data_IF_822350034692
#
_entry.id   IF_822350034692
#
_cell.length_a   1.000
_cell.length_b   1.000
_cell.length_c   1.000
_cell.angle_alpha   90.00
_cell.angle_beta   90.00
_cell.angle_gamma   90.00
#
_symmetry.space_group_name_H-M   'P 1'
#
loop_
_entity.id
_entity.type
_entity.pdbx_description
1 polymer ?
#
# COMPACT_ATOMS: atom_id res chain seq x y z
N UNK A 1 -8.97 17.49 -11.24
CA UNK A 1 -10.19 16.00 -10.58
C UNK A 1 -10.82 16.56 -9.12
N UNK A 2 -12.10 15.98 -8.89
CA UNK A 2 -12.23 16.19 -7.34
C UNK A 2 -12.25 14.40 -7.28
N UNK A 3 -11.50 14.33 -6.19
CA UNK A 3 -11.48 12.95 -5.06
C UNK A 3 -12.88 13.00 -4.33
N UNK A 4 -13.64 11.65 -4.69
CA UNK A 4 -14.67 11.15 -4.22
C UNK A 4 -14.43 11.41 -2.31
N UNK A 5 -15.48 11.51 -1.48
CA UNK A 5 -15.27 10.95 -0.26
C UNK A 5 -14.98 9.52 -0.40
N UNK A 6 -13.99 9.23 0.83
CA UNK A 6 -13.17 7.74 1.02
C UNK A 6 -12.80 7.81 2.26
N UNK A 7 -12.61 6.57 2.51
CA UNK A 7 -12.47 6.01 3.59
C UNK A 7 -10.90 5.00 3.58
N UNK A 8 -9.96 4.52 4.61
CA UNK A 8 -9.27 3.87 4.76
C UNK A 8 -9.84 2.21 5.29
N UNK A 9 -9.77 1.70 4.30
CA UNK A 9 -9.89 0.00 5.50
C UNK A 9 -8.69 -1.05 4.68
N UNK A 10 -8.70 -2.32 5.65
CA UNK A 10 -7.60 -3.16 5.36
C UNK A 10 -8.61 -4.21 3.99
N UNK A 11 -7.65 -4.85 3.05
CA UNK A 11 -8.32 -5.80 2.20
C UNK A 11 -8.42 -6.49 2.60
N UNK A 12 -9.63 -7.22 2.08
CA UNK A 12 -10.68 -8.79 2.71
C UNK A 12 -11.23 -9.06 1.20
N UNK A 13 -12.18 -9.94 1.56
CA UNK A 13 -12.96 -10.71 0.27
C UNK A 13 -14.45 -10.09 -0.19
N UNK A 14 -14.36 -8.66 0.89
CA UNK A 14 -15.80 -7.84 0.35
C UNK A 14 -15.61 -6.99 -0.72
N UNK A 15 -14.35 -6.58 -1.46
CA UNK A 15 -13.78 -5.52 -1.97
C UNK A 15 -13.16 -6.34 -3.54
N UNK A 16 -14.01 -5.39 -4.29
CA UNK A 16 -14.04 -5.98 -5.67
C UNK A 16 -12.61 -5.28 -7.08
N UNK A 17 -11.52 -6.45 -6.11
CA UNK A 17 -10.27 -6.27 -6.79
C UNK A 17 -9.92 -6.17 -7.71
N UNK A 18 -11.05 -7.04 -8.85
CA UNK A 18 -10.93 -7.47 -10.47
C UNK A 18 -11.34 -6.24 -10.78
N UNK A 19 -11.96 -4.92 -10.24
CA UNK A 19 -12.60 -3.62 -11.33
C UNK A 19 -11.27 -2.67 -10.97
N UNK A 20 -10.55 -2.92 -10.51
CA UNK A 20 -9.37 -2.10 -9.80
C UNK A 20 -8.61 -1.94 -11.03
N UNK A 21 -8.60 -0.47 -11.85
CA UNK A 21 -7.66 -0.26 -12.98
C UNK A 21 -6.74 1.00 -12.71
N UNK A 22 -5.48 0.62 -12.53
CA UNK A 22 -4.10 1.39 -11.82
C UNK A 22 -2.87 1.54 -13.08
N UNK A 23 -2.18 2.55 -13.19
CA UNK A 23 -1.29 2.50 -14.67
C UNK A 23 -0.04 1.52 -14.88
N UNK A 24 0.15 1.09 -13.73
CA UNK A 24 1.11 -0.27 -13.45
C UNK A 24 0.18 -1.42 -13.34
N UNK A 25 0.24 -2.38 -14.77
CA UNK A 25 -0.32 -3.78 -14.62
C UNK A 25 0.24 -4.82 -13.99
N UNK A 26 1.36 -4.56 -13.54
CA UNK A 26 2.05 -5.84 -12.35
C UNK A 26 1.47 -5.01 -10.93
N UNK A 27 1.12 -3.81 -10.48
CA UNK A 27 0.59 -3.21 -9.59
C UNK A 27 -1.03 -4.10 -9.23
N UNK A 28 -2.01 -3.80 -10.81
CA UNK A 28 -3.03 -4.08 -11.01
C UNK A 28 -2.90 -6.06 -10.67
N UNK A 29 -2.03 -6.72 -11.01
CA UNK A 29 -2.10 -8.01 -10.92
C UNK A 29 -1.95 -8.81 -9.27
N UNK A 30 -0.80 -7.60 -9.30
CA UNK A 30 -0.92 -8.17 -7.52
C UNK A 30 -1.79 -7.92 -6.78
N UNK A 31 -2.72 -6.90 -6.58
CA UNK A 31 -3.64 -6.34 -5.99
C UNK A 31 -5.18 -7.68 -6.11
N UNK A 32 -4.67 -7.82 -7.25
CA UNK A 32 -6.11 -8.97 -7.97
C UNK A 32 -5.85 -10.07 -7.34
N UNK A 33 -4.39 -10.63 -7.28
CA UNK A 33 -4.14 -11.90 -7.25
C UNK A 33 -3.15 -12.31 -5.38
N UNK A 34 -2.53 -11.66 -5.34
CA UNK A 34 -1.53 -11.64 -4.52
C UNK A 34 -1.94 -10.74 -3.50
N UNK A 35 -2.02 -9.25 -3.14
CA UNK A 35 -2.38 -8.29 -1.93
C UNK A 35 -3.16 -9.07 -0.86
N UNK A 36 -4.49 -9.92 -0.93
CA UNK A 36 -5.35 -10.09 0.33
C UNK A 36 -3.98 -11.41 0.92
N UNK A 37 -3.63 -12.52 0.04
CA UNK A 37 -3.07 -13.90 0.77
C UNK A 37 -1.55 -12.70 1.35
N UNK A 38 -0.83 -12.16 1.31
CA UNK A 38 0.04 -11.49 1.94
C UNK A 38 -0.34 -10.71 2.93
N UNK A 39 -1.75 -10.25 2.67
CA UNK A 39 -1.76 -9.39 3.95
C UNK A 39 -1.94 -10.47 5.51
N UNK A 40 -3.39 -11.58 4.88
CA UNK A 40 -3.60 -12.66 5.68
C UNK A 40 -2.45 -13.22 6.05
N UNK A 41 -1.48 -13.20 5.57
CA UNK A 41 0.01 -14.34 6.15
C UNK A 41 0.77 -13.50 6.75
N UNK A 42 0.33 -11.89 7.10
CA UNK A 42 1.28 -11.24 7.42
C UNK A 42 2.68 -10.72 6.87
N UNK A 43 2.88 -10.90 5.37
CA UNK A 43 3.65 -10.55 4.63
C UNK A 43 3.62 -9.33 4.29
N UNK A 44 2.82 -8.89 4.58
CA UNK A 44 2.86 -7.05 4.20
C UNK A 44 1.37 -6.46 4.60
N UNK A 45 1.18 -5.31 5.57
CA UNK A 45 0.08 -4.86 5.49
C UNK A 45 -0.36 -3.99 4.10
N UNK A 46 -2.06 -4.44 3.64
CA UNK A 46 -2.15 -3.97 2.47
C UNK A 46 -3.80 -3.09 2.61
N UNK A 47 -3.76 -1.92 2.84
CA UNK A 47 -4.92 -0.73 3.06
C UNK A 47 -5.12 -0.27 1.79
N UNK A 48 -6.50 0.02 1.81
CA UNK A 48 -7.57 0.16 0.38
C UNK A 48 -8.28 1.53 0.88
N UNK A 49 -8.05 2.74 -0.47
CA UNK A 49 -9.06 3.41 -0.23
C UNK A 49 -10.19 3.00 -0.91
N UNK A 50 -11.74 3.43 -0.42
CA UNK A 50 -12.72 2.64 -0.65
C UNK A 50 -13.70 4.02 -1.10
N UNK A 51 -14.15 3.93 -1.96
CA UNK A 51 -15.27 5.32 -2.00
C UNK A 51 -16.40 4.72 -1.59
N UNK A 52 -16.72 6.04 -0.78
CA UNK A 52 -18.15 5.85 0.49
C UNK A 52 -19.44 5.78 -0.52
N UNK A 53 -19.67 6.01 -1.53
CA UNK A 53 -20.81 6.14 -2.40
C UNK A 53 -21.57 4.32 -2.88
N UNK A 54 -20.63 3.56 -2.60
CA UNK A 54 -20.90 2.15 -2.82
C UNK A 54 -19.90 1.76 -1.70
N UNK A 55 -18.91 1.60 -0.90
CA UNK A 55 -18.17 1.15 0.00
C UNK A 55 -17.79 -0.28 -0.65
N UNK A 56 -17.53 -0.12 -1.81
CA UNK A 56 -16.59 -1.50 -2.63
C UNK A 56 -15.58 -0.96 -3.56
N UNK A 57 -15.82 0.24 -4.65
CA UNK A 57 -14.96 0.70 -5.53
C UNK A 57 -13.49 1.08 -4.33
N UNK A 58 -12.47 0.47 -5.43
CA UNK A 58 -10.92 0.79 -4.90
C UNK A 58 -10.60 2.06 -5.93
N UNK A 59 -10.26 3.05 -5.12
CA UNK A 59 -9.77 4.44 -5.50
C UNK A 59 -8.11 4.37 -5.53
N UNK A 60 -7.79 3.47 -4.41
CA UNK A 60 -5.98 3.19 -4.95
C UNK A 60 -5.82 2.41 -3.33
N UNK A 61 -4.32 1.86 -3.66
CA UNK A 61 -4.15 1.25 -2.50
C UNK A 61 -3.04 1.22 -2.41
N UNK A 62 -2.20 1.11 -1.02
CA UNK A 62 -1.04 0.68 -0.74
C UNK A 62 -0.74 -0.43 0.22
N UNK A 63 0.66 -0.70 -0.11
CA UNK A 63 1.45 -2.19 1.29
C UNK A 63 2.40 -1.72 2.24
N UNK A 64 2.34 -2.23 3.29
CA UNK A 64 3.70 -1.98 4.36
C UNK A 64 3.96 -3.29 4.52
N UNK A 65 5.35 -3.24 4.50
CA UNK A 65 6.18 -4.72 5.02
C UNK A 65 6.77 -3.90 6.15
N UNK A 66 7.09 -4.90 7.11
CA UNK A 66 8.45 -4.68 8.36
C UNK A 66 9.91 -4.45 7.50
N UNK A 67 10.80 -3.94 8.20
CA UNK A 67 12.14 -3.70 7.18
C UNK A 67 12.97 -3.35 8.04
N UNK A 68 14.09 -3.47 7.39
CA UNK A 68 15.32 -1.91 8.47
C UNK A 68 16.21 -1.68 7.17
N UNK A 69 17.26 -0.71 7.42
CA UNK A 69 17.93 -0.14 6.01
C UNK A 69 19.47 -0.49 7.49
N UNK A 70 20.63 -0.97 6.66
CA UNK A 70 21.32 -1.29 7.19
C UNK A 70 22.76 0.13 7.88
N UNK A 71 22.92 0.68 8.82
CA UNK A 71 23.35 1.65 9.21
C UNK A 71 23.86 2.84 8.36
N UNK A 72 24.77 1.88 7.73
CA UNK A 72 25.25 2.62 6.95
C UNK A 72 25.01 3.28 5.53
N UNK A 73 24.00 2.37 5.14
CA UNK A 73 23.53 3.44 4.28
C UNK A 73 22.16 4.08 3.93
N UNK A 74 21.53 4.44 5.99
CA UNK A 74 20.58 5.48 6.02
C UNK A 74 21.36 6.76 6.24
N UNK A 75 20.12 7.56 5.76
CA UNK A 75 20.55 9.24 6.11
C UNK A 75 21.20 9.78 7.31
N UNK A 76 22.13 10.29 7.17
CA UNK A 76 22.27 10.86 9.01
C UNK A 76 21.24 11.41 9.43
N UNK A 77 20.40 12.16 9.07
CA UNK A 77 19.55 12.71 9.66
C UNK A 77 18.20 11.77 10.68
N UNK A 78 18.42 10.80 9.75
CA UNK A 78 17.47 9.48 10.44
C UNK A 78 18.41 8.30 11.23
N UNK A 79 19.32 8.28 11.34
CA UNK A 79 20.76 7.54 11.79
C UNK A 79 21.14 8.08 12.94
N UNK A 80 21.29 9.60 13.38
CA UNK A 80 21.61 10.64 14.22
C UNK A 80 20.74 10.29 15.85
N UNK A 81 22.05 9.57 16.47
CA UNK A 81 21.54 9.83 18.17
C UNK A 81 21.19 8.17 18.22
N UNK A 82 21.07 7.56 16.99
CA UNK A 82 20.91 5.44 16.92
C UNK A 82 21.99 5.11 17.18
N UNK A 83 22.38 3.56 17.54
CA UNK A 83 23.27 2.78 17.93
C UNK A 83 23.26 2.74 16.57
N UNK A 84 24.52 2.11 16.00
CA UNK A 84 25.39 1.71 15.06
C UNK A 84 25.00 0.35 14.63
N UNK A 85 23.26 0.06 14.50
CA UNK A 85 22.74 -1.33 14.34
C UNK A 85 22.14 -0.89 13.15
N UNK A 86 21.12 -1.89 11.92
CA UNK A 86 20.23 -1.19 11.60
C UNK A 86 18.96 -0.85 11.54
N UNK A 87 18.86 0.18 11.24
CA UNK A 87 17.43 1.41 11.15
C UNK A 87 16.11 0.87 10.95
N UNK A 88 15.32 0.58 11.82
CA UNK A 88 13.75 -0.35 11.19
C UNK A 88 13.16 1.08 11.19
N UNK A 89 12.24 0.38 10.66
CA UNK A 89 11.22 1.03 9.39
C UNK A 89 10.15 -0.11 8.88
N UNK A 90 9.30 0.62 8.04
CA UNK A 90 8.74 -0.12 7.29
C UNK A 90 8.62 -0.01 6.23
N UNK A 91 9.30 -0.38 4.99
CA UNK A 91 9.05 -0.63 3.69
C UNK A 91 7.32 -0.19 2.72
N UNK A 92 7.59 0.68 2.10
CA UNK A 92 6.33 0.67 1.41
C UNK A 92 6.39 -0.01 0.10
N UNK A 93 6.20 -1.06 -0.41
CA UNK A 93 6.25 -2.11 -1.23
C UNK A 93 5.49 -1.98 -2.32
N UNK A 94 4.12 -1.41 -2.03
CA UNK A 94 3.55 -1.09 -3.51
C UNK A 94 2.47 0.01 -2.91
N UNK A 95 2.18 1.16 -4.02
CA UNK A 95 1.49 2.55 -4.16
C UNK A 95 0.73 2.69 -5.45
N UNK A 96 -0.65 2.53 -5.59
CA UNK A 96 -1.32 2.57 -6.90
C UNK A 96 -2.38 3.85 -6.70
N UNK A 97 -2.96 4.40 -7.69
CA UNK A 97 -4.25 4.83 -7.31
C UNK A 97 -4.63 4.70 -8.85
N UNK A 98 -6.28 4.56 -8.70
CA UNK A 98 -7.06 4.52 -9.89
C UNK A 98 -7.15 5.08 -10.82
N UNK A 99 -6.96 5.22 -12.44
CA UNK A 99 -6.39 5.85 -13.49
C UNK A 99 -7.66 7.08 -13.45
N UNK A 100 -8.65 6.81 -12.87
CA UNK A 100 -9.97 8.15 -12.70
C UNK A 100 -9.32 9.20 -11.60
N UNK A 101 -8.41 9.03 -10.82
CA UNK A 101 -8.13 10.06 -9.57
C UNK A 101 -7.17 10.04 -9.54
N UNK A 102 -6.37 9.71 -10.51
CA UNK A 102 -5.14 10.21 -10.43
C UNK A 102 -4.16 11.66 -11.12
N UNK A 103 -3.68 12.16 -10.38
CA UNK A 103 -3.59 13.83 -10.47
C UNK A 103 -2.29 14.19 -10.10
#
# INVERSE_FOLDING_TARGET
>A
MTLPAWHEEPISKKHDRKAFDGDDAELNDFLQRYARQSHDLGGAKTLLAIDNTDNKTILGFYSLAPGALAYADTPEILRRGLAQRDVPGFRLTRLAAHVRVQG
#
